data_IF_699912505395
#
_entry.id   IF_699912505395
#
_cell.length_a   1.000
_cell.length_b   1.000
_cell.length_c   1.000
_cell.angle_alpha   90.00
_cell.angle_beta   90.00
_cell.angle_gamma   90.00
#
_symmetry.space_group_name_H-M   'P 1'
#
loop_
_entity.id
_entity.type
_entity.pdbx_description
1 polymer ?
#
# COMPACT_ATOMS: atom_id res chain seq x y z
N UNK A 1 -29.83 14.80 -21.27
CA UNK A 1 -30.24 13.18 -21.95
C UNK A 1 -30.19 12.45 -20.47
N UNK A 2 -30.86 12.54 -19.93
CA UNK A 2 -30.97 11.73 -18.57
C UNK A 2 -31.75 10.73 -18.63
N UNK A 3 -32.06 10.47 -19.52
CA UNK A 3 -33.69 9.37 -19.78
C UNK A 3 -33.32 8.20 -20.47
N UNK A 4 -31.97 8.03 -21.22
CA UNK A 4 -31.80 7.34 -22.15
C UNK A 4 -31.00 6.07 -21.33
N UNK A 5 -30.73 6.11 -20.26
CA UNK A 5 -29.66 4.82 -19.08
C UNK A 5 -30.66 4.01 -18.68
N UNK A 6 -31.89 4.45 -18.65
CA UNK A 6 -32.58 3.22 -18.05
C UNK A 6 -32.89 2.45 -19.23
N UNK A 7 -33.34 2.71 -20.53
CA UNK A 7 -33.63 2.09 -21.76
C UNK A 7 -32.39 0.61 -22.03
N UNK A 8 -31.40 1.18 -22.09
CA UNK A 8 -30.19 0.30 -21.91
C UNK A 8 -29.65 -1.05 -20.66
N UNK A 9 -30.49 -0.62 -19.64
CA UNK A 9 -30.33 -1.69 -18.88
C UNK A 9 -31.66 -2.75 -18.63
N UNK A 10 -32.85 -2.52 -18.97
CA UNK A 10 -33.99 -3.30 -19.32
C UNK A 10 -33.32 -4.22 -20.52
N UNK A 11 -32.92 -3.85 -21.63
CA UNK A 11 -32.25 -4.51 -22.87
C UNK A 11 -31.33 -5.31 -22.83
N UNK A 12 -30.66 -5.41 -21.46
CA UNK A 12 -29.90 -6.86 -21.30
C UNK A 12 -30.77 -7.62 -20.58
N UNK A 13 -32.04 -7.55 -19.95
CA UNK A 13 -32.93 -8.56 -19.55
C UNK A 13 -33.67 -9.30 -20.37
N UNK A 14 -33.41 -9.26 -21.81
CA UNK A 14 -34.21 -9.80 -22.50
C UNK A 14 -33.38 -10.15 -24.08
N UNK A 15 -32.25 -10.74 -23.56
CA UNK A 15 -30.82 -11.64 -24.28
C UNK A 15 -31.90 -13.09 -24.36
N UNK A 16 -32.05 -13.67 -25.86
CA UNK A 16 -32.09 -14.75 -25.66
C UNK A 16 -30.47 -15.72 -25.09
N UNK A 17 -30.61 -16.72 -24.34
CA UNK A 17 -29.87 -17.39 -23.60
C UNK A 17 -28.89 -18.52 -24.50
N UNK A 18 -29.55 -18.32 -25.74
CA UNK A 18 -28.42 -19.36 -26.83
C UNK A 18 -27.66 -18.50 -27.96
N UNK A 19 -27.81 -17.34 -27.85
CA UNK A 19 -26.76 -16.69 -28.80
C UNK A 19 -25.62 -15.73 -28.74
N UNK A 20 -24.71 -15.18 -27.07
CA UNK A 20 -23.52 -14.85 -26.63
C UNK A 20 -22.33 -16.06 -26.40
N UNK A 21 -22.13 -16.55 -27.43
CA UNK A 21 -20.70 -17.09 -26.87
C UNK A 21 -19.99 -16.30 -27.58
N UNK A 22 -19.93 -14.67 -27.82
CA UNK A 22 -19.31 -13.92 -27.82
C UNK A 22 -18.47 -14.03 -26.96
N UNK A 23 -17.21 -14.10 -26.64
CA UNK A 23 -16.05 -14.44 -25.67
C UNK A 23 -15.91 -13.25 -24.99
N UNK A 24 -16.57 -12.49 -23.67
CA UNK A 24 -16.43 -11.03 -23.43
C UNK A 24 -15.02 -11.17 -22.99
N UNK A 25 -14.24 -10.17 -23.01
CA UNK A 25 -13.05 -9.62 -23.06
C UNK A 25 -12.68 -9.18 -21.56
N UNK A 26 -11.74 -9.47 -21.33
CA UNK A 26 -10.76 -9.16 -20.15
C UNK A 26 -11.10 -7.52 -20.21
N UNK A 27 -10.67 -7.31 -20.81
CA UNK A 27 -10.96 -5.55 -20.99
C UNK A 27 -12.06 -4.95 -20.89
N UNK A 28 -13.05 -5.44 -21.41
CA UNK A 28 -14.32 -5.22 -20.82
C UNK A 28 -14.75 -5.28 -19.54
N UNK A 29 -14.33 -6.77 -19.19
CA UNK A 29 -14.67 -7.05 -17.80
C UNK A 29 -14.06 -5.44 -16.53
N UNK A 30 -12.85 -5.33 -17.12
CA UNK A 30 -11.75 -4.37 -16.47
C UNK A 30 -12.46 -2.85 -16.19
N UNK A 31 -13.05 -2.47 -17.28
CA UNK A 31 -14.22 -1.58 -17.70
C UNK A 31 -15.29 -1.23 -16.80
N UNK A 32 -16.05 -1.90 -16.66
CA UNK A 32 -17.34 -2.30 -16.20
C UNK A 32 -17.19 -2.63 -14.67
N UNK A 33 -16.02 -3.40 -14.26
CA UNK A 33 -16.10 -3.84 -12.59
C UNK A 33 -15.01 -3.05 -11.93
N UNK A 34 -13.71 -2.75 -12.51
CA UNK A 34 -12.22 -2.59 -12.21
C UNK A 34 -11.78 -1.11 -12.70
N UNK A 35 -12.74 -0.26 -13.33
CA UNK A 35 -12.37 0.72 -13.78
C UNK A 35 -11.59 1.64 -12.77
N UNK A 36 -11.46 2.12 -11.55
CA UNK A 36 -10.86 2.18 -10.59
C UNK A 36 -9.97 2.15 -9.59
N UNK A 37 -9.61 0.96 -9.99
CA UNK A 37 -9.04 0.17 -9.41
C UNK A 37 -7.05 0.75 -9.46
N UNK A 38 -6.65 0.97 -11.03
CA UNK A 38 -5.40 0.57 -10.99
C UNK A 38 -4.83 1.99 -10.69
N UNK A 39 -5.96 2.96 -10.42
CA UNK A 39 -5.80 4.63 -9.84
C UNK A 39 -5.35 4.35 -8.10
N UNK A 40 -6.43 3.04 -7.24
CA UNK A 40 -6.49 3.20 -6.27
C UNK A 40 -5.25 2.52 -6.22
N UNK A 41 -4.65 1.19 -6.78
CA UNK A 41 -3.36 0.74 -6.93
C UNK A 41 -1.87 1.44 -6.82
N UNK A 42 -2.07 2.57 -7.55
CA UNK A 42 -0.87 3.52 -7.71
C UNK A 42 -0.80 4.52 -6.62
N UNK A 43 -2.30 4.77 -5.75
CA UNK A 43 -1.98 5.41 -4.20
C UNK A 43 -1.15 4.35 -3.31
N UNK A 44 -2.01 3.42 -3.32
CA UNK A 44 -1.04 2.00 -2.51
C UNK A 44 0.64 2.38 -2.85
N UNK A 45 1.06 2.07 -4.08
CA UNK A 45 2.43 2.30 -4.58
C UNK A 45 3.03 3.52 -3.83
N UNK A 46 2.75 5.06 -4.32
CA UNK A 46 2.97 6.36 -3.58
C UNK A 46 3.17 6.02 -2.09
N UNK A 47 1.83 5.73 -1.29
CA UNK A 47 2.13 5.41 0.01
C UNK A 47 3.08 4.56 0.51
N UNK A 48 3.49 3.34 -0.47
CA UNK A 48 4.61 2.32 -0.21
C UNK A 48 6.08 2.30 -0.22
N UNK A 49 6.10 4.01 -1.55
CA UNK A 49 7.56 4.69 -1.75
C UNK A 49 7.44 5.24 -0.54
N UNK A 50 6.79 6.47 -0.29
CA UNK A 50 6.66 7.16 0.76
C UNK A 50 6.86 6.71 2.20
N UNK A 51 5.99 5.55 2.84
CA UNK A 51 6.90 5.39 3.87
C UNK A 51 7.80 4.71 4.96
N UNK A 52 7.99 5.63 5.91
CA UNK A 52 9.01 5.95 6.58
C UNK A 52 8.59 5.16 8.13
N UNK A 53 9.36 3.76 8.94
CA UNK A 53 8.48 3.50 10.03
C UNK A 53 8.69 4.31 10.79
N UNK A 54 7.54 4.80 12.27
CA UNK A 54 7.98 5.41 13.31
C UNK A 54 9.04 5.93 14.29
N UNK A 55 9.98 4.31 14.17
CA UNK A 55 11.30 4.30 14.74
C UNK A 55 12.33 5.11 14.21
N UNK A 56 11.94 5.74 13.06
CA UNK A 56 12.80 6.41 11.94
C UNK A 56 13.01 7.85 12.72
N UNK A 57 11.93 8.04 13.35
CA UNK A 57 12.23 9.54 14.11
C UNK A 57 13.39 9.53 14.66
N UNK A 58 13.54 8.52 15.61
CA UNK A 58 14.81 8.85 16.47
C UNK A 58 16.24 8.76 15.71
N UNK A 59 15.89 8.60 14.65
CA UNK A 59 17.43 8.41 13.88
C UNK A 59 17.57 9.92 13.34
N UNK A 60 16.78 11.01 13.44
CA UNK A 60 16.95 12.57 13.28
C UNK A 60 17.18 13.04 14.60
N UNK A 61 16.69 12.86 15.66
CA UNK A 61 17.75 12.76 17.16
C UNK A 61 18.44 13.07 17.23
N UNK A 62 19.38 11.27 17.23
CA UNK A 62 20.48 10.75 17.32
C UNK A 62 21.26 11.40 16.27
N UNK A 63 20.86 11.51 15.20
CA UNK A 63 22.02 12.69 14.12
C UNK A 63 21.79 13.37 14.83
N UNK A 64 21.24 14.64 15.37
CA UNK A 64 21.59 16.18 15.36
C UNK A 64 22.13 16.04 17.37
N UNK A 65 21.93 15.09 17.70
CA UNK A 65 22.93 14.87 19.32
C UNK A 65 24.15 14.62 18.70
N UNK A 66 24.73 13.37 18.02
CA UNK A 66 25.96 12.95 17.09
C UNK A 66 26.85 14.40 16.71
N UNK A 67 25.91 14.99 15.75
CA UNK A 67 26.70 16.07 15.72
C UNK A 67 27.11 17.10 16.38
N UNK A 68 26.58 17.50 17.25
CA UNK A 68 26.53 18.33 18.70
C UNK A 68 28.12 17.63 19.08
N UNK A 69 27.65 16.36 19.75
CA UNK A 69 28.89 15.77 20.14
C UNK A 69 29.98 15.95 19.55
N UNK A 70 30.20 15.77 18.32
CA UNK A 70 31.00 15.68 17.25
C UNK A 70 31.88 17.03 17.66
N UNK A 71 30.89 18.12 17.12
CA UNK A 71 31.48 19.70 17.72
C UNK A 71 32.10 19.70 18.66
N UNK A 72 32.07 19.63 19.72
CA UNK A 72 31.77 19.63 21.44
C UNK A 72 33.42 18.78 21.28
N UNK A 73 33.79 17.36 20.96
CA UNK A 73 34.75 17.13 21.00
C UNK A 73 35.88 17.38 20.22
N UNK A 74 35.73 18.26 18.88
CA UNK A 74 36.62 18.61 18.23
C UNK A 74 37.04 20.29 19.07
N UNK A 75 36.27 21.02 19.12
CA UNK A 75 36.21 21.89 20.05
C UNK A 75 37.70 21.54 21.15
N UNK A 76 37.12 20.92 21.89
CA UNK A 76 38.01 20.56 23.08
C UNK A 76 39.48 19.91 22.45
N UNK A 77 39.27 19.36 21.35
CA UNK A 77 40.55 19.02 21.22
C UNK A 77 41.28 20.55 20.32
N UNK A 78 41.11 21.59 19.63
CA UNK A 78 41.42 22.48 19.58
C UNK A 78 41.71 23.35 20.71
N UNK A 79 40.84 23.46 21.87
CA UNK A 79 41.08 23.97 22.74
C UNK A 79 42.54 23.74 23.69
N UNK A 80 43.00 22.37 23.47
CA UNK A 80 43.62 21.61 24.00
C UNK A 80 43.09 21.21 25.68
N UNK A 81 42.05 20.83 25.60
CA UNK A 81 41.36 20.62 27.24
C UNK A 81 42.35 19.11 27.65
N UNK A 82 42.04 19.50 29.19
CA UNK A 82 42.39 17.83 29.56
C UNK A 82 42.63 16.63 29.56
N UNK A 83 43.00 15.69 29.29
CA UNK A 83 43.00 14.08 28.87
C UNK A 83 41.83 13.79 29.19
N UNK A 84 41.28 13.97 30.35
CA UNK A 84 40.54 13.73 31.17
C UNK A 84 39.07 13.83 30.44
N UNK A 85 39.28 15.32 30.03
CA UNK A 85 38.09 15.86 29.58
C UNK A 85 37.71 15.43 28.41
N UNK A 86 38.87 15.47 27.02
CA UNK A 86 38.78 14.58 25.49
C UNK A 86 38.43 12.92 25.91
N UNK A 87 39.19 12.52 26.99
CA UNK A 87 38.14 10.77 27.12
C UNK A 87 36.78 11.07 27.53
N UNK A 88 36.36 11.75 28.49
CA UNK A 88 34.85 11.71 28.88
C UNK A 88 33.65 11.89 27.46
N UNK A 89 34.72 13.51 26.56
CA UNK A 89 33.79 13.66 25.29
C UNK A 89 33.93 12.29 24.27
N UNK A 90 34.34 12.03 24.04
CA UNK A 90 35.20 11.01 23.15
C UNK A 90 34.22 9.47 23.62
N UNK A 91 33.55 9.06 24.68
CA UNK A 91 33.45 8.08 25.51
C UNK A 91 31.84 8.11 24.77
N UNK A 92 31.10 9.96 24.88
CA UNK A 92 30.14 10.24 24.77
C UNK A 92 29.64 10.01 23.23
N UNK A 93 30.93 10.44 22.40
CA UNK A 93 30.52 10.54 21.02
C UNK A 93 30.32 9.26 20.78
N UNK A 94 31.07 8.12 20.74
CA UNK A 94 31.33 6.72 20.67
C UNK A 94 29.69 5.89 21.17
N UNK A 95 29.19 6.65 21.91
CA UNK A 95 27.95 6.03 22.58
C UNK A 95 26.99 6.32 21.86
N UNK A 96 27.04 7.76 21.65
CA UNK A 96 26.19 8.50 20.42
C UNK A 96 25.98 7.75 18.72
N UNK A 97 27.29 7.58 18.69
CA UNK A 97 27.87 7.01 17.54
C UNK A 97 27.03 5.67 16.91
N UNK A 98 27.09 4.74 18.46
CA UNK A 98 26.68 3.18 18.52
C UNK A 98 25.39 3.36 18.45
N UNK A 99 24.46 4.07 19.21
CA UNK A 99 23.27 4.51 19.15
C UNK A 99 22.69 5.05 18.05
N UNK A 100 22.75 5.62 17.23
CA UNK A 100 22.47 6.01 15.73
C UNK A 100 22.31 4.88 15.13
N UNK A 101 24.37 4.42 14.74
CA UNK A 101 23.83 3.42 13.69
C UNK A 101 22.89 1.66 14.11
N UNK A 102 22.70 2.01 15.36
CA UNK A 102 21.43 0.60 15.65
C UNK A 102 20.16 0.91 15.40
N UNK A 103 20.11 2.41 15.56
CA UNK A 103 18.55 3.11 15.19
C UNK A 103 18.54 3.06 13.42
N UNK A 104 19.25 3.86 12.87
CA UNK A 104 19.76 3.44 11.33
C UNK A 104 19.18 1.79 10.60
N UNK A 105 19.89 0.76 11.35
CA UNK A 105 19.56 -0.37 11.06
C UNK A 105 18.44 -1.16 11.53
N UNK A 106 17.83 -0.67 12.59
CA UNK A 106 16.36 -0.88 12.82
C UNK A 106 15.42 0.04 12.24
N UNK A 107 15.57 1.38 11.81
CA UNK A 107 14.41 2.01 11.14
C UNK A 107 14.49 1.22 9.41
N UNK A 108 16.05 1.06 8.94
CA UNK A 108 15.82 0.20 7.76
C UNK A 108 15.23 -0.96 7.65
N UNK A 109 15.42 -1.80 8.83
CA UNK A 109 14.95 -2.88 8.85
C UNK A 109 13.15 -3.08 8.56
N UNK A 110 12.39 -2.20 10.10
CA UNK A 110 11.39 -2.19 9.92
C UNK A 110 10.63 -1.42 8.53
N UNK A 111 11.08 -0.46 8.37
CA UNK A 111 10.44 -0.10 7.14
C UNK A 111 10.52 -0.60 6.06
N UNK A 112 11.53 -1.78 5.85
CA UNK A 112 11.83 -2.82 4.52
C UNK A 112 10.82 -3.36 5.06
N UNK A 113 10.89 -4.71 6.12
CA UNK A 113 9.60 -5.08 6.56
C UNK A 113 7.94 -4.84 6.20
N UNK A 114 8.05 -3.41 6.93
CA UNK A 114 6.56 -3.12 6.68
C UNK A 114 6.04 -3.19 5.25
N UNK A 115 6.90 -2.60 3.49
CA UNK A 115 6.86 -2.22 2.33
C UNK A 115 6.72 -4.05 2.15
N UNK A 116 7.18 -5.09 2.70
CA UNK A 116 7.32 -5.95 2.24
C UNK A 116 5.53 -6.66 3.14
N UNK A 117 5.35 -6.82 3.46
CA UNK A 117 4.04 -6.65 4.63
C UNK A 117 3.01 -6.23 3.65
N UNK A 118 2.58 -4.75 2.85
CA UNK A 118 1.74 -4.25 2.48
C UNK A 118 1.86 -4.94 0.89
N UNK A 119 3.40 -5.24 0.28
CA UNK A 119 3.21 -5.85 -0.96
C UNK A 119 2.85 -6.96 -0.73
N UNK A 120 2.83 -7.86 -0.31
CA UNK A 120 2.08 -9.41 0.04
C UNK A 120 0.24 -9.30 0.59
N UNK A 121 0.05 -8.06 1.21
CA UNK A 121 -1.27 -7.88 0.82
C UNK A 121 -1.47 -7.16 -0.68
N UNK A 122 -1.12 -6.44 -1.32
CA UNK A 122 -1.34 -5.73 -2.81
C UNK A 122 -1.30 -6.92 -4.09
N UNK A 123 -0.32 -7.84 -3.45
CA UNK A 123 -0.62 -9.33 -4.60
C UNK A 123 -1.26 -10.07 -4.03
N UNK A 124 -2.15 -10.27 -2.54
CA UNK A 124 -3.22 -11.53 -2.42
C UNK A 124 -4.37 -10.28 -3.01
N UNK A 125 -4.71 -8.99 -3.33
CA UNK A 125 -5.78 -8.77 -3.82
C UNK A 125 -5.85 -8.56 -5.38
N UNK A 126 -4.20 -8.50 -6.09
CA UNK A 126 -4.59 -8.87 -7.65
C UNK A 126 -4.91 -9.85 -7.68
N UNK A 127 -4.39 -11.18 -7.07
CA UNK A 127 -5.16 -12.46 -7.33
C UNK A 127 -6.35 -12.47 -6.96
N UNK A 128 -7.15 -12.19 -6.11
CA UNK A 128 -8.36 -11.82 -5.86
C UNK A 128 -9.41 -11.15 -6.84
N UNK A 129 -8.63 -10.47 -7.64
CA UNK A 129 -9.24 -9.66 -8.60
C UNK A 129 -9.48 -10.38 -10.14
N UNK A 130 -8.24 -11.09 -10.09
CA UNK A 130 -7.69 -11.91 -11.50
C UNK A 130 -8.42 -13.13 -11.17
N UNK A 131 -9.01 -13.61 -9.99
CA UNK A 131 -9.94 -14.73 -9.86
C UNK A 131 -11.48 -14.39 -10.04
N UNK A 132 -11.39 -13.34 -9.40
CA UNK A 132 -12.96 -12.67 -9.98
C UNK A 132 -13.13 -11.98 -11.13
N UNK A 133 -12.54 -11.84 -11.93
CA UNK A 133 -12.48 -11.86 -13.64
C UNK A 133 -13.03 -12.91 -14.15
N UNK A 134 -12.25 -14.23 -14.04
CA UNK A 134 -12.39 -15.15 -14.24
C UNK A 134 -13.77 -15.74 -13.92
N UNK A 135 -14.44 -15.67 -13.01
CA UNK A 135 -15.62 -15.91 -12.01
C UNK A 135 -16.93 -14.74 -13.11
N UNK A 136 -16.58 -13.81 -13.32
CA UNK A 136 -17.36 -12.96 -14.25
C UNK A 136 -17.46 -13.28 -15.51
N UNK A 137 -16.28 -13.76 -16.01
CA UNK A 137 -16.60 -14.01 -17.51
C UNK A 137 -17.34 -15.45 -17.23
N UNK A 138 -16.94 -16.35 -16.67
CA UNK A 138 -17.50 -17.44 -16.81
C UNK A 138 -19.10 -17.51 -16.10
N UNK A 139 -19.85 -16.31 -15.12
CA UNK A 139 -20.83 -16.36 -15.57
C UNK A 139 -21.47 -15.52 -16.72
N UNK A 140 -20.89 -14.44 -17.96
CA UNK A 140 -21.23 -13.47 -18.64
C UNK A 140 -21.42 -14.83 -20.01
N UNK A 141 -20.31 -15.64 -19.57
CA UNK A 141 -20.84 -16.85 -20.95
C UNK A 141 -21.61 -18.45 -20.42
N UNK A 142 -22.09 -17.98 -19.48
CA UNK A 142 -23.35 -18.90 -18.89
C UNK A 142 -22.71 -20.18 -18.53
N UNK A 143 -21.49 -20.35 -17.98
CA UNK A 143 -20.57 -21.40 -17.34
C UNK A 143 -20.73 -21.17 -15.99
N UNK A 144 -20.80 -19.85 -15.11
CA UNK A 144 -21.46 -19.99 -14.01
C UNK A 144 -22.68 -20.24 -14.01
N UNK A 145 -22.96 -21.04 -12.70
CA UNK A 145 -24.32 -21.83 -12.00
C UNK A 145 -25.27 -20.39 -11.24
N UNK A 146 -24.48 -19.08 -10.72
CA UNK A 146 -25.18 -18.65 -10.34
C UNK A 146 -26.70 -18.46 -11.27
N UNK A 147 -27.88 -17.24 -10.06
CA UNK A 147 -28.59 -17.30 -10.61
C UNK A 147 -28.26 -15.11 -11.05
N UNK A 148 -28.88 -14.65 -11.55
CA UNK A 148 -28.86 -13.13 -11.24
C UNK A 148 -28.93 -12.32 -9.96
N UNK A 149 -29.26 -12.91 -8.99
CA UNK A 149 -29.29 -12.47 -7.72
C UNK A 149 -28.15 -12.26 -6.96
N UNK A 150 -27.57 -13.97 -7.30
CA UNK A 150 -26.63 -14.23 -6.59
C UNK A 150 -25.02 -13.63 -7.27
N UNK A 151 -25.11 -13.43 -8.49
CA UNK A 151 -24.35 -12.57 -9.31
C UNK A 151 -24.26 -10.70 -8.69
N UNK A 152 -25.38 -10.79 -8.69
CA UNK A 152 -25.49 -9.12 -7.79
C UNK A 152 -24.43 -9.38 -6.76
N UNK A 153 -24.72 -10.32 -6.04
CA UNK A 153 -24.45 -10.14 -4.16
C UNK A 153 -23.26 -10.19 -4.47
N UNK A 154 -22.72 -11.10 -5.54
CA UNK A 154 -21.06 -11.64 -5.77
C UNK A 154 -20.31 -10.26 -5.88
N UNK A 155 -20.83 -9.51 -7.24
CA UNK A 155 -20.20 -8.33 -7.24
C UNK A 155 -20.06 -6.95 -6.68
N UNK A 156 -21.32 -7.01 -6.13
CA UNK A 156 -21.40 -6.21 -4.49
C UNK A 156 -20.43 -6.88 -3.14
N UNK A 157 -20.27 -7.95 -3.04
CA UNK A 157 -19.24 -8.31 -1.85
C UNK A 157 -18.07 -8.10 -2.50
N UNK A 158 -17.43 -8.46 -3.58
CA UNK A 158 -16.36 -8.13 -5.04
C UNK A 158 -15.85 -6.62 -4.37
N UNK A 159 -16.85 -5.88 -4.53
CA UNK A 159 -16.30 -4.12 -4.65
C UNK A 159 -16.13 -3.34 -3.27
N UNK A 160 -16.95 -4.46 -2.31
CA UNK A 160 -16.69 -3.82 -0.77
C UNK A 160 -15.49 -4.94 -0.73
N UNK A 161 -15.40 -5.58 -0.91
CA UNK A 161 -13.60 -6.42 -0.66
C UNK A 161 -12.82 -5.58 -0.88
N UNK A 162 -12.56 -5.70 -2.70
CA UNK A 162 -11.77 -4.52 -2.74
C UNK A 162 -11.14 -3.23 -2.60
N UNK A 163 -12.28 -2.58 -2.29
CA UNK A 163 -12.16 -1.38 -1.94
C UNK A 163 -11.30 -0.89 0.22
N UNK A 164 -12.36 -2.07 0.87
CA UNK A 164 -11.62 -2.22 2.54
C UNK A 164 -10.45 -2.61 2.27
N UNK A 165 -9.93 -3.50 1.56
CA UNK A 165 -8.28 -4.17 1.21
C UNK A 165 -7.61 -3.24 1.09
N UNK A 166 -8.02 -2.25 -0.33
CA UNK A 166 -7.25 -0.90 -0.47
C UNK A 166 -6.79 0.21 1.27
N UNK A 167 -8.11 0.11 1.80
CA UNK A 167 -7.94 1.31 2.28
C UNK A 167 -7.39 0.59 4.02
N UNK A 168 -7.43 -1.08 3.93
CA UNK A 168 -6.65 -1.55 5.14
C UNK A 168 -5.39 -1.03 4.74
N UNK A 169 -5.03 -1.54 3.22
CA UNK A 169 -3.09 -0.98 3.34
C UNK A 169 -2.92 0.26 3.20
N UNK A 170 -3.73 1.21 2.81
CA UNK A 170 -3.51 2.59 3.23
C UNK A 170 -3.52 2.95 4.51
N UNK A 171 -4.10 2.48 5.55
CA UNK A 171 -3.99 2.53 6.79
C UNK A 171 -2.77 2.19 7.85
N UNK A 172 -2.57 1.00 6.75
CA UNK A 172 -0.89 0.21 7.43
C UNK A 172 0.29 0.57 7.26
N UNK A 173 -0.32 1.94 5.91
CA UNK A 173 0.91 2.65 5.69
C UNK A 173 0.90 4.25 6.35
N UNK A 174 -0.09 3.95 7.11
CA UNK A 174 -0.05 5.64 7.73
C UNK A 174 -0.29 6.89 6.57
N UNK A 175 -0.94 6.04 5.57
CA UNK A 175 -1.60 7.13 4.92
C UNK A 175 -3.12 7.06 4.91
N UNK A 176 -4.01 8.53 4.42
CA UNK A 176 -4.81 8.97 4.88
C UNK A 176 -5.99 8.11 4.25
N UNK A 177 -7.16 7.31 4.79
CA UNK A 177 -8.59 6.79 4.04
C UNK A 177 -8.72 8.14 3.30
N UNK A 178 -8.73 7.51 1.89
CA UNK A 178 -9.74 7.88 0.77
C UNK A 178 -11.66 8.19 1.08
N UNK A 179 -11.68 9.44 1.86
CA UNK A 179 -13.27 9.28 2.51
C UNK A 179 -13.77 9.77 1.33
#
# INVERSE_FOLDING_TARGET
>A
MKKTFVLLLMLALFIPSQAFAASVSTSEIHKLYFKDYNAQVKKVKAAQKAYKHPVCVNVTSLTTQFKQLSTEYNSLKRAKASKEALSQAKMSLDKAKKSLSEAKKTCSKQTSDMKKRSNVMLKKLNKYKSDSIQEIKSYMQGKSKMSSEEFSKYISGMNTYINTSIEEILVFLGAPAAG
#
